data_IF_357902739434
#
_entry.id   IF_357902739434
#
_cell.length_a   1.000
_cell.length_b   1.000
_cell.length_c   1.000
_cell.angle_alpha   90.00
_cell.angle_beta   90.00
_cell.angle_gamma   90.00
#
_symmetry.space_group_name_H-M   'P 1'
#
loop_
_entity.id
_entity.type
_entity.pdbx_description
1 polymer ?
#
# COMPACT_ATOMS: atom_id res chain seq x y z
N UNK A 1 -2.90 -34.49 -23.01
CA UNK A 1 -2.82 -33.20 -21.74
C UNK A 1 -3.88 -32.46 -21.64
N UNK A 2 -4.96 -32.25 -22.94
CA UNK A 2 -6.00 -31.80 -23.28
C UNK A 2 -7.25 -31.38 -22.16
N UNK A 3 -7.05 -32.49 -21.02
CA UNK A 3 -8.09 -32.55 -19.78
C UNK A 3 -6.95 -31.58 -18.54
N UNK A 4 -6.42 -31.10 -18.63
CA UNK A 4 -4.92 -30.68 -17.19
C UNK A 4 -5.64 -29.17 -17.29
N UNK A 5 -6.33 -29.18 -15.60
CA UNK A 5 -6.52 -28.07 -15.19
C UNK A 5 -5.31 -27.15 -14.20
N UNK A 6 -4.85 -27.79 -13.93
CA UNK A 6 -3.80 -27.02 -13.02
C UNK A 6 -2.37 -27.50 -12.89
N UNK A 7 -1.57 -26.79 -14.05
CA UNK A 7 -0.46 -26.40 -14.10
C UNK A 7 0.56 -25.89 -13.05
N UNK A 8 0.94 -26.48 -12.12
CA UNK A 8 1.88 -25.45 -11.07
C UNK A 8 3.39 -25.96 -11.23
N UNK A 9 4.31 -24.91 -11.98
CA UNK A 9 5.82 -25.11 -11.77
C UNK A 9 6.80 -24.15 -11.17
N UNK A 10 5.98 -23.77 -10.35
CA UNK A 10 6.65 -22.66 -9.21
C UNK A 10 8.21 -23.05 -8.41
N UNK A 11 9.10 -22.63 -8.79
CA UNK A 11 10.71 -22.33 -8.58
C UNK A 11 11.09 -23.18 -9.50
N UNK A 12 10.63 -23.88 -10.82
CA UNK A 12 11.35 -24.77 -11.96
C UNK A 12 11.98 -24.08 -12.31
N UNK A 13 13.42 -24.17 -12.47
CA UNK A 13 14.52 -23.01 -13.39
C UNK A 13 14.44 -23.67 -14.44
N UNK A 14 13.60 -22.74 -15.89
CA UNK A 14 13.84 -23.05 -17.17
C UNK A 14 14.53 -22.84 -18.17
N UNK A 15 14.80 -21.09 -17.44
CA UNK A 15 16.29 -20.46 -18.70
C UNK A 15 15.18 -20.21 -19.76
N UNK A 16 14.16 -20.21 -19.93
CA UNK A 16 13.83 -20.19 -21.55
C UNK A 16 12.18 -19.13 -21.71
N UNK A 17 11.78 -19.14 -23.04
CA UNK A 17 10.41 -18.55 -23.18
C UNK A 17 9.34 -19.33 -22.68
N UNK A 18 8.43 -18.86 -22.48
CA UNK A 18 6.79 -19.47 -22.26
C UNK A 18 6.76 -20.30 -23.66
N UNK A 19 6.44 -21.60 -23.79
CA UNK A 19 6.18 -21.87 -24.91
C UNK A 19 5.01 -21.28 -25.45
N UNK A 20 4.31 -21.31 -26.85
CA UNK A 20 3.04 -20.73 -27.35
C UNK A 20 2.07 -21.56 -27.18
N UNK A 21 2.52 -22.91 -27.25
CA UNK A 21 2.36 -24.06 -27.42
C UNK A 21 1.00 -24.36 -26.48
N UNK A 22 1.28 -23.61 -25.13
CA UNK A 22 0.52 -23.53 -23.57
C UNK A 22 -0.77 -23.13 -24.04
N UNK A 23 -1.02 -22.43 -24.63
CA UNK A 23 -2.39 -21.79 -25.50
C UNK A 23 -3.42 -23.35 -25.99
N UNK A 24 -2.78 -23.88 -26.21
CA UNK A 24 -3.89 -25.71 -26.50
C UNK A 24 -4.17 -25.69 -25.32
N UNK A 25 -3.81 -25.78 -23.98
CA UNK A 25 -4.34 -26.34 -23.00
C UNK A 25 -5.75 -25.29 -22.44
N UNK A 26 -7.00 -25.73 -23.41
CA UNK A 26 -8.05 -25.05 -23.11
C UNK A 26 -9.02 -25.14 -21.97
N UNK A 27 -8.50 -26.54 -21.50
CA UNK A 27 -9.10 -26.52 -19.96
C UNK A 27 -8.32 -26.27 -18.95
N UNK A 28 -7.16 -25.29 -19.03
CA UNK A 28 -6.64 -24.98 -17.82
C UNK A 28 -7.05 -23.53 -17.14
N UNK A 29 -7.25 -23.96 -15.96
CA UNK A 29 -8.35 -22.89 -14.81
C UNK A 29 -6.78 -22.48 -13.90
N UNK A 30 -5.55 -22.95 -13.82
CA UNK A 30 -4.58 -22.65 -12.72
C UNK A 30 -3.24 -22.53 -13.74
N UNK A 31 -2.26 -21.47 -14.31
CA UNK A 31 -0.74 -21.30 -14.60
C UNK A 31 -0.20 -20.11 -13.69
N UNK A 32 0.86 -21.54 -12.59
CA UNK A 32 1.66 -20.71 -11.64
C UNK A 32 3.05 -21.34 -12.30
N UNK A 33 3.67 -20.06 -12.57
CA UNK A 33 5.19 -20.12 -12.90
C UNK A 33 6.07 -19.13 -12.08
N UNK A 34 5.90 -19.31 -11.18
CA UNK A 34 6.22 -18.16 -9.97
C UNK A 34 7.93 -18.62 -10.15
N UNK A 35 8.92 -17.40 -10.20
CA UNK A 35 10.22 -17.91 -10.03
C UNK A 35 10.75 -19.36 -10.63
N UNK A 36 10.53 -19.07 -11.93
CA UNK A 36 11.05 -19.89 -12.99
C UNK A 36 12.17 -19.60 -13.69
N UNK A 37 12.86 -18.33 -13.81
CA UNK A 37 14.01 -17.84 -14.66
C UNK A 37 13.03 -17.62 -16.02
N UNK A 38 11.94 -17.34 -16.28
CA UNK A 38 11.29 -17.27 -17.93
C UNK A 38 12.30 -16.19 -18.60
N UNK A 39 12.17 -16.42 -19.61
CA UNK A 39 12.53 -14.65 -19.95
C UNK A 39 11.84 -14.41 -21.53
N UNK A 40 11.97 -13.17 -21.91
CA UNK A 40 11.10 -13.09 -23.45
C UNK A 40 9.59 -12.84 -23.36
N UNK A 41 8.91 -12.62 -24.32
CA UNK A 41 7.42 -12.29 -24.22
C UNK A 41 6.54 -13.42 -23.81
N UNK A 42 5.47 -13.04 -22.79
CA UNK A 42 4.48 -14.11 -22.55
C UNK A 42 3.28 -13.96 -23.00
N UNK A 43 2.97 -15.36 -23.81
CA UNK A 43 2.05 -15.78 -24.23
C UNK A 43 0.50 -15.03 -24.27
N UNK A 44 0.12 -13.69 -24.77
CA UNK A 44 -1.16 -12.93 -24.51
C UNK A 44 -2.56 -13.78 -24.30
N UNK A 45 -3.06 -14.82 -25.54
CA UNK A 45 -3.74 -15.63 -25.76
C UNK A 45 -4.23 -16.89 -24.63
N UNK A 46 -2.83 -16.51 -23.27
CA UNK A 46 -3.46 -17.52 -22.17
C UNK A 46 -4.23 -16.36 -21.26
N UNK A 47 -4.41 -15.02 -21.46
CA UNK A 47 -5.09 -14.20 -20.37
C UNK A 47 -6.57 -14.40 -21.19
N UNK A 48 -6.71 -15.43 -22.05
CA UNK A 48 -8.18 -15.10 -23.07
C UNK A 48 -8.86 -17.07 -22.66
N UNK A 49 -8.11 -17.64 -22.62
CA UNK A 49 -8.01 -19.04 -21.85
C UNK A 49 -9.93 -19.14 -20.83
N UNK A 50 -10.83 -19.76 -21.75
CA UNK A 50 -11.75 -19.75 -21.77
C UNK A 50 -12.38 -20.23 -19.98
N UNK A 51 -11.59 -21.22 -19.50
CA UNK A 51 -11.78 -21.62 -18.31
C UNK A 51 -10.59 -20.89 -17.36
N UNK A 52 -9.57 -20.17 -17.93
CA UNK A 52 -8.33 -19.55 -16.55
C UNK A 52 -9.26 -18.70 -15.29
N UNK A 53 -8.36 -19.03 -14.31
CA UNK A 53 -9.11 -17.98 -13.22
C UNK A 53 -7.97 -17.87 -11.87
N UNK A 54 -6.61 -18.47 -12.68
CA UNK A 54 -5.37 -17.49 -11.82
C UNK A 54 -4.23 -17.83 -13.05
N UNK A 55 -3.83 -16.88 -12.92
CA UNK A 55 -2.38 -16.83 -13.42
C UNK A 55 -1.18 -15.97 -12.82
N UNK A 56 -0.21 -17.00 -12.35
CA UNK A 56 0.63 -16.44 -11.41
C UNK A 56 2.25 -16.64 -12.43
N UNK A 57 2.44 -15.53 -12.78
CA UNK A 57 4.11 -15.52 -13.41
C UNK A 57 5.09 -14.76 -12.43
N UNK A 58 4.79 -14.36 -11.42
CA UNK A 58 5.66 -13.44 -10.36
C UNK A 58 6.68 -13.89 -10.73
N UNK A 59 7.91 -13.25 -10.28
CA UNK A 59 9.26 -13.28 -9.78
C UNK A 59 10.13 -13.85 -11.27
N UNK A 60 10.14 -13.14 -12.53
CA UNK A 60 10.21 -13.93 -13.70
C UNK A 60 10.94 -12.28 -14.22
N UNK A 61 12.08 -11.83 -13.21
CA UNK A 61 12.59 -10.28 -13.73
C UNK A 61 13.05 -10.14 -15.09
N UNK A 62 13.23 -11.08 -15.88
CA UNK A 62 13.61 -11.00 -17.59
C UNK A 62 12.06 -11.49 -18.47
N UNK A 63 11.13 -11.71 -17.47
CA UNK A 63 9.85 -12.50 -18.89
C UNK A 63 9.46 -10.51 -18.78
N UNK A 64 8.51 -10.73 -20.13
CA UNK A 64 7.79 -9.24 -20.38
C UNK A 64 6.49 -10.15 -20.42
N UNK A 65 5.99 -9.15 -19.87
CA UNK A 65 4.55 -9.16 -19.79
C UNK A 65 3.72 -7.95 -20.37
N UNK A 66 2.46 -7.83 -21.47
CA UNK A 66 1.90 -6.79 -21.94
C UNK A 66 0.36 -7.55 -22.12
N UNK A 67 -0.01 -6.31 -20.85
CA UNK A 67 -1.68 -6.80 -20.48
C UNK A 67 -2.73 -6.86 -21.84
N UNK A 68 -3.27 -8.00 -22.61
CA UNK A 68 -4.37 -7.76 -23.51
C UNK A 68 -5.77 -6.93 -23.16
N UNK A 69 -6.06 -6.26 -24.30
CA UNK A 69 -7.25 -6.13 -24.16
C UNK A 69 -7.97 -6.80 -23.62
N UNK A 70 -8.49 -7.60 -22.52
CA UNK A 70 -9.75 -8.24 -21.77
C UNK A 70 -10.86 -8.20 -22.25
N UNK A 71 -11.60 -9.33 -22.00
CA UNK A 71 -13.15 -10.13 -22.53
C UNK A 71 -14.09 -9.76 -21.72
N UNK A 72 -15.20 -9.05 -21.25
CA UNK A 72 -16.14 -9.17 -21.07
C UNK A 72 -16.08 -11.22 -20.51
N UNK A 73 -17.15 -11.30 -19.72
CA UNK A 73 -17.22 -12.72 -18.81
C UNK A 73 -15.99 -13.36 -18.54
N UNK A 74 -14.62 -12.95 -18.66
CA UNK A 74 -13.44 -13.63 -18.58
C UNK A 74 -13.88 -14.15 -16.66
N UNK A 75 -12.99 -15.17 -16.47
CA UNK A 75 -13.35 -16.03 -15.02
C UNK A 75 -12.06 -15.91 -14.06
N UNK A 76 -11.33 -14.71 -14.53
CA UNK A 76 -9.76 -14.99 -14.04
C UNK A 76 -10.20 -13.89 -12.77
N UNK A 77 -9.80 -14.34 -11.93
CA UNK A 77 -9.35 -14.55 -10.02
C UNK A 77 -8.82 -13.88 -9.28
N UNK A 78 -7.36 -14.09 -9.99
CA UNK A 78 -6.33 -14.14 -9.56
C UNK A 78 -5.17 -13.35 -10.91
N UNK A 79 -4.61 -12.60 -10.53
CA UNK A 79 -3.41 -12.10 -11.72
C UNK A 79 -2.14 -11.56 -10.95
N UNK A 80 -1.48 -12.67 -11.09
CA UNK A 80 0.09 -11.78 -9.97
C UNK A 80 1.05 -12.06 -11.26
N UNK A 81 1.53 -10.94 -11.23
CA UNK A 81 2.48 -10.38 -12.47
C UNK A 81 3.81 -9.84 -11.74
N UNK A 82 3.65 -9.72 -10.37
CA UNK A 82 4.97 -8.88 -10.27
C UNK A 82 6.17 -9.11 -9.69
N UNK A 83 7.50 -8.48 -9.99
CA UNK A 83 8.81 -8.84 -10.68
C UNK A 83 9.15 -9.55 -12.19
N UNK A 84 8.37 -8.56 -12.66
CA UNK A 84 8.13 -8.72 -14.29
C UNK A 84 8.61 -7.28 -14.91
N UNK A 85 9.31 -7.79 -16.18
CA UNK A 85 9.05 -6.80 -16.92
C UNK A 85 7.87 -6.34 -17.55
N UNK A 86 7.18 -5.51 -17.23
CA UNK A 86 5.48 -5.34 -17.64
C UNK A 86 6.10 -3.92 -18.74
N UNK A 87 5.67 -3.70 -19.96
CA UNK A 87 5.30 -2.76 -20.46
C UNK A 87 4.16 -2.15 -21.39
N UNK A 88 3.78 -1.05 -21.27
CA UNK A 88 2.70 -0.54 -21.58
C UNK A 88 1.85 0.03 -20.34
N UNK A 89 0.70 0.64 -20.48
CA UNK A 89 -0.32 1.08 -20.01
C UNK A 89 -1.23 -0.15 -19.29
N UNK A 90 -2.27 0.24 -18.18
CA UNK A 90 -2.97 -0.86 -18.16
C UNK A 90 -4.08 -0.52 -18.83
N UNK A 91 -4.40 -1.80 -19.37
CA UNK A 91 -6.25 -1.44 -20.33
C UNK A 91 -7.10 -1.30 -19.60
N UNK A 92 -8.45 -0.18 -20.59
CA UNK A 92 -9.22 0.08 -20.09
C UNK A 92 -10.45 -1.08 -19.88
N UNK A 93 -10.52 -2.39 -20.74
CA UNK A 93 -10.73 -3.58 -20.47
C UNK A 93 -10.29 -3.83 -19.23
N UNK A 94 -9.45 -3.75 -18.13
CA UNK A 94 -9.04 -4.31 -16.83
C UNK A 94 -10.75 -4.57 -16.30
N UNK A 95 -11.62 -3.14 -16.15
CA UNK A 95 -12.61 -2.97 -15.70
C UNK A 95 -13.52 -4.56 -15.92
N UNK A 96 -13.36 -4.80 -16.72
CA UNK A 96 -14.30 -6.21 -17.69
C UNK A 96 -14.26 -7.65 -16.98
N UNK A 97 -12.65 -7.42 -15.81
CA UNK A 97 -12.37 -8.55 -14.90
C UNK A 97 -13.28 -8.70 -13.84
N UNK A 98 -14.69 -9.06 -13.64
CA UNK A 98 -15.55 -8.73 -12.87
C UNK A 98 -15.39 -9.66 -11.52
N UNK A 99 -14.39 -10.68 -11.73
CA UNK A 99 -14.46 -12.21 -10.93
C UNK A 99 -13.20 -11.63 -10.28
N UNK A 100 -12.39 -10.72 -10.66
CA UNK A 100 -10.67 -10.34 -10.00
C UNK A 100 -10.78 -9.73 -8.71
N UNK A 101 -10.22 -11.00 -8.14
CA UNK A 101 -10.00 -10.70 -6.70
C UNK A 101 -8.56 -9.90 -6.10
N UNK A 102 -7.81 -10.75 -6.63
CA UNK A 102 -5.91 -10.04 -6.89
C UNK A 102 -5.56 -9.42 -8.23
N UNK A 103 -5.37 -8.44 -7.70
CA UNK A 103 -4.40 -7.79 -9.28
C UNK A 103 -3.04 -7.44 -8.27
N UNK A 104 -1.92 -8.41 -8.34
CA UNK A 104 -1.02 -8.01 -8.00
C UNK A 104 -0.08 -7.43 -9.65
N UNK A 105 0.46 -6.13 -9.50
CA UNK A 105 1.37 -5.88 -10.40
C UNK A 105 2.82 -5.15 -9.83
N UNK A 106 3.12 -5.28 -8.39
CA UNK A 106 4.34 -4.81 -8.19
C UNK A 106 5.49 -4.76 -8.88
N UNK A 107 6.12 -3.65 -8.74
CA UNK A 107 7.54 -3.63 -9.53
C UNK A 107 7.42 -3.71 -10.84
N UNK A 108 6.60 -3.76 -11.54
CA UNK A 108 6.11 -3.88 -13.09
C UNK A 108 6.56 -2.24 -13.83
N UNK A 109 7.26 -2.72 -14.57
CA UNK A 109 7.38 -0.91 -15.50
C UNK A 109 6.24 -0.37 -16.56
N UNK A 110 4.72 -0.47 -15.73
CA UNK A 110 3.57 0.41 -16.21
C UNK A 110 4.22 1.36 -16.55
N UNK A 111 2.99 1.99 -17.16
CA UNK A 111 3.05 3.91 -17.73
C UNK A 111 1.61 4.19 -17.47
N UNK A 112 1.95 5.47 -17.59
CA UNK A 112 0.20 6.10 -17.67
C UNK A 112 -0.62 6.65 -16.87
N UNK A 113 -1.59 6.33 -16.56
CA UNK A 113 -2.59 6.45 -15.53
C UNK A 113 -3.21 5.14 -15.27
N UNK A 114 -3.74 5.34 -14.15
CA UNK A 114 -4.55 4.53 -13.62
C UNK A 114 -6.34 4.40 -14.08
N UNK A 115 -6.72 3.55 -14.90
CA UNK A 115 -7.91 4.17 -16.10
C UNK A 115 -8.87 3.95 -14.81
N UNK A 116 -9.75 4.75 -15.26
CA UNK A 116 -11.29 4.84 -14.28
C UNK A 116 -12.08 3.70 -14.74
N UNK A 117 -12.19 2.52 -15.60
CA UNK A 117 -12.63 1.17 -15.61
C UNK A 117 -12.50 0.61 -14.04
N UNK A 118 -11.40 0.77 -13.63
CA UNK A 118 -10.69 0.09 -12.73
C UNK A 118 -11.77 -0.26 -11.40
N UNK A 119 -12.61 0.78 -10.94
CA UNK A 119 -13.86 1.23 -10.10
C UNK A 119 -14.61 -0.13 -10.62
N UNK A 120 -14.96 -0.83 -11.72
CA UNK A 120 -15.76 -1.68 -11.71
C UNK A 120 -15.26 -2.95 -11.41
N UNK A 121 -14.46 -3.66 -10.50
CA UNK A 121 -13.91 -4.73 -10.53
C UNK A 121 -14.41 -5.03 -8.35
N UNK A 122 -15.92 -4.69 -8.82
CA UNK A 122 -16.36 -5.01 -7.51
C UNK A 122 -16.31 -6.23 -6.32
N UNK A 123 -15.37 -7.25 -7.09
CA UNK A 123 -15.01 -8.44 -6.26
C UNK A 123 -13.52 -8.30 -5.63
N UNK A 124 -12.64 -7.27 -6.27
CA UNK A 124 -11.49 -7.30 -5.80
C UNK A 124 -11.40 -6.42 -4.20
N UNK A 125 -10.21 -7.56 -3.76
CA UNK A 125 -9.74 -7.53 -2.33
C UNK A 125 -8.74 -6.90 -2.56
N UNK A 126 -7.42 -7.28 -2.84
CA UNK A 126 -6.31 -7.23 -2.98
C UNK A 126 -6.09 -6.68 -4.36
N UNK A 127 -5.52 -4.79 -4.25
CA UNK A 127 -4.37 -4.41 -5.38
C UNK A 127 -3.12 -4.13 -5.07
N UNK A 128 -2.16 -4.65 -5.22
CA UNK A 128 -0.66 -4.35 -5.58
C UNK A 128 -0.19 -3.93 -6.47
N UNK A 129 -0.21 -2.16 -6.65
CA UNK A 129 0.64 -1.94 -7.77
C UNK A 129 1.71 -0.91 -7.53
N UNK A 130 2.48 -1.10 -6.09
CA UNK A 130 3.59 -0.89 -5.58
C UNK A 130 5.16 -0.47 -6.70
N UNK A 131 5.73 0.35 -6.91
CA UNK A 131 6.57 0.43 -7.63
C UNK A 131 6.57 0.30 -9.66
N UNK A 132 5.53 1.28 -9.64
CA UNK A 132 4.81 0.70 -11.14
C UNK A 132 4.95 1.93 -11.95
N UNK A 133 5.87 2.88 -11.72
CA UNK A 133 5.88 4.34 -12.25
C UNK A 133 4.63 5.09 -12.39
N UNK A 134 3.29 4.76 -11.97
CA UNK A 134 2.09 4.80 -11.97
C UNK A 134 1.89 6.70 -12.15
N UNK A 135 1.38 7.41 -13.01
CA UNK A 135 1.21 9.06 -12.78
C UNK A 135 -0.37 9.45 -12.63
N UNK A 136 -0.63 10.54 -12.88
CA UNK A 136 -1.51 11.51 -12.63
C UNK A 136 -2.30 11.33 -11.26
N UNK A 137 -3.62 11.82 -11.18
CA UNK A 137 -4.47 11.16 -10.17
C UNK A 137 -5.27 9.84 -9.78
N UNK A 138 -5.52 9.36 -8.64
CA UNK A 138 -6.59 8.18 -8.05
C UNK A 138 -7.76 8.73 -8.70
N UNK A 139 -8.27 8.06 -9.90
CA UNK A 139 -9.61 7.65 -10.15
C UNK A 139 -10.51 7.63 -9.12
N UNK A 140 -12.06 9.03 -9.00
CA UNK A 140 -12.32 8.97 -8.19
C UNK A 140 -13.39 7.61 -8.16
N UNK A 141 -13.68 6.72 -9.05
CA UNK A 141 -13.95 5.19 -8.92
C UNK A 141 -13.05 4.55 -8.11
N UNK A 142 -11.98 4.84 -7.91
CA UNK A 142 -11.29 3.81 -7.03
C UNK A 142 -12.11 3.25 -5.58
N UNK A 143 -13.11 4.12 -5.65
CA UNK A 143 -13.99 4.01 -4.54
C UNK A 143 -15.22 3.36 -4.56
N UNK A 144 -15.30 2.76 -5.39
CA UNK A 144 -16.49 1.91 -5.71
C UNK A 144 -15.76 0.11 -5.42
N UNK A 145 -14.68 0.48 -5.14
CA UNK A 145 -13.87 -1.52 -5.10
C UNK A 145 -14.60 -1.76 -3.37
N UNK A 146 -15.34 -1.85 -2.69
CA UNK A 146 -16.06 -1.86 -1.83
C UNK A 146 -15.72 -3.51 -0.88
N UNK A 147 -15.26 -4.04 -1.84
CA UNK A 147 -14.68 -5.39 -0.71
C UNK A 147 -13.05 -5.44 -0.88
N UNK A 148 -12.11 -4.05 -1.16
CA UNK A 148 -10.83 -3.98 -0.89
C UNK A 148 -10.60 -3.76 0.13
N UNK A 149 -9.45 -5.11 1.01
CA UNK A 149 -9.28 -4.88 2.17
C UNK A 149 -7.33 -4.08 1.96
N UNK A 150 -6.74 -4.89 1.12
CA UNK A 150 -5.35 -4.26 0.69
C UNK A 150 -5.19 -2.91 -0.26
N UNK A 151 -4.55 -2.19 -0.28
CA UNK A 151 -4.33 -1.21 -1.20
C UNK A 151 -2.82 -0.89 -0.75
N UNK A 152 -2.07 -1.26 -2.02
CA UNK A 152 -0.49 -0.55 -1.77
C UNK A 152 -0.69 -0.07 -3.53
N UNK A 153 -0.03 1.19 -3.26
CA UNK A 153 0.45 2.68 -4.23
C UNK A 153 1.12 3.12 -4.40
N UNK A 154 2.28 2.34 -3.60
CA UNK A 154 2.88 3.55 -3.14
C UNK A 154 4.81 3.41 -4.06
N UNK A 155 5.74 4.39 -3.84
CA UNK A 155 6.60 4.40 -5.00
C UNK A 155 6.29 4.34 -6.21
N UNK A 156 5.08 5.57 -6.23
CA UNK A 156 4.73 5.78 -7.85
C UNK A 156 5.13 7.42 -8.12
N UNK A 157 4.26 7.93 -9.21
CA UNK A 157 4.16 8.74 -9.54
C UNK A 157 2.55 9.66 -9.21
N UNK A 158 1.74 9.06 -8.62
CA UNK A 158 0.43 9.71 -8.19
C UNK A 158 0.76 11.11 -8.03
N UNK A 159 -0.09 12.32 -8.52
CA UNK A 159 -0.11 13.64 -7.78
C UNK A 159 -1.25 13.80 -7.44
N UNK A 160 -1.87 15.29 -6.84
CA UNK A 160 -2.83 15.87 -6.28
C UNK A 160 -3.63 15.19 -5.05
N UNK A 161 -4.51 16.06 -5.15
CA UNK A 161 -5.17 15.31 -3.57
C UNK A 161 -5.86 13.97 -3.52
N UNK A 162 -5.74 13.58 -2.54
CA UNK A 162 -6.42 12.47 -2.14
C UNK A 162 -8.06 12.30 -2.44
N UNK A 163 -8.71 11.59 -3.20
CA UNK A 163 -10.16 11.48 -3.47
C UNK A 163 -10.99 10.72 -2.47
N UNK A 164 -11.80 11.98 -2.29
CA UNK A 164 -12.47 11.69 -0.97
C UNK A 164 -13.28 10.86 -0.82
N UNK A 165 -13.57 9.54 -2.17
CA UNK A 165 -14.18 8.59 -2.20
C UNK A 165 -13.54 7.41 -2.03
N UNK A 166 -12.32 7.74 -1.37
CA UNK A 166 -11.50 6.52 -0.83
C UNK A 166 -12.37 6.43 0.47
N UNK A 167 -13.01 6.91 1.66
CA UNK A 167 -14.10 6.89 2.71
C UNK A 167 -14.88 5.71 2.16
N UNK A 168 -15.63 5.43 1.34
CA UNK A 168 -15.95 4.46 0.63
C UNK A 168 -15.33 2.91 0.63
N UNK A 169 -14.31 3.10 1.03
CA UNK A 169 -13.08 1.42 1.22
C UNK A 169 -13.32 1.18 2.61
N UNK A 170 -14.18 0.82 3.33
CA UNK A 170 -14.45 0.92 4.81
C UNK A 170 -13.83 -0.73 5.67
N UNK A 171 -13.41 -1.49 4.63
CA UNK A 171 -13.34 -2.73 4.89
C UNK A 171 -11.25 -2.63 4.33
N UNK A 172 -10.91 -1.65 4.57
CA UNK A 172 -9.35 -1.44 4.11
C UNK A 172 -8.69 -2.04 5.66
N UNK A 173 -8.12 -2.91 5.22
CA UNK A 173 -6.95 -3.09 6.72
C UNK A 173 -5.29 -2.80 6.78
N UNK A 174 -4.99 -2.62 5.39
CA UNK A 174 -4.00 -2.36 4.60
C UNK A 174 -3.64 -1.42 4.01
N UNK A 175 -3.19 -0.03 3.71
CA UNK A 175 -3.46 1.06 3.10
C UNK A 175 -1.56 2.07 3.18
N UNK A 176 -1.40 1.39 1.80
CA UNK A 176 -0.05 2.27 1.57
C UNK A 176 -0.05 3.26 0.28
N UNK A 177 0.17 4.44 0.78
CA UNK A 177 0.39 5.66 -0.37
C UNK A 177 1.72 6.53 0.00
N UNK A 178 2.88 5.40 0.58
CA UNK A 178 4.05 6.11 0.49
C UNK A 178 4.76 6.77 -0.90
N UNK A 179 5.65 7.56 -0.42
CA UNK A 179 6.67 7.58 -2.07
C UNK A 179 5.48 7.73 -3.58
N UNK A 180 5.03 9.41 -3.17
CA UNK A 180 4.62 9.95 -4.34
C UNK A 180 4.34 11.22 -4.54
N UNK A 181 3.74 11.56 -4.57
CA UNK A 181 3.63 13.37 -4.74
C UNK A 181 1.97 13.52 -4.37
N UNK A 182 1.15 13.15 -3.55
CA UNK A 182 -0.05 13.57 -3.09
C UNK A 182 0.17 15.32 -2.31
N UNK A 183 -0.85 15.68 -2.29
CA UNK A 183 -0.38 17.21 -1.70
C UNK A 183 -1.94 17.76 -1.32
N UNK A 184 -2.28 18.52 -0.21
CA UNK A 184 -3.37 18.53 0.03
C UNK A 184 -3.57 18.41 1.77
N UNK A 185 -4.25 19.04 2.67
CA UNK A 185 -4.77 18.00 3.64
C UNK A 185 -5.68 16.85 3.50
N UNK A 186 -5.53 15.85 4.49
CA UNK A 186 -6.62 14.49 4.57
C UNK A 186 -7.73 15.64 4.98
N UNK A 187 -8.23 14.23 4.34
CA UNK A 187 -9.94 14.70 5.21
C UNK A 187 -10.18 14.75 6.35
N UNK A 188 -10.64 15.67 6.86
CA UNK A 188 -11.15 15.46 8.43
C UNK A 188 -11.86 13.90 9.10
N UNK A 189 -12.37 13.42 7.99
CA UNK A 189 -13.51 12.31 8.58
C UNK A 189 -12.10 10.78 8.03
N UNK A 190 -11.28 11.15 7.42
CA UNK A 190 -10.16 9.91 7.35
C UNK A 190 -9.97 8.61 8.21
N UNK A 191 -9.74 9.11 9.27
CA UNK A 191 -9.53 8.37 10.41
C UNK A 191 -10.66 7.94 10.69
N UNK A 192 -11.67 8.08 10.73
CA UNK A 192 -13.68 7.39 11.16
C UNK A 192 -13.90 6.71 9.86
N UNK A 193 -13.29 6.91 8.55
CA UNK A 193 -14.29 6.54 7.57
C UNK A 193 -12.71 5.00 7.29
N UNK A 194 -12.07 4.95 7.22
CA UNK A 194 -11.02 3.87 7.35
C UNK A 194 -10.64 3.22 9.14
N UNK A 195 -11.74 3.16 9.61
CA UNK A 195 -11.42 2.58 11.46
C UNK A 195 -10.74 1.30 11.34
N UNK A 196 -11.00 0.61 9.98
CA UNK A 196 -10.43 -0.99 10.25
C UNK A 196 -9.14 -0.88 9.40
N UNK A 197 -7.93 0.05 9.76
CA UNK A 197 -6.63 0.14 8.76
C UNK A 197 -6.05 -0.56 10.27
N UNK A 198 -4.92 -1.10 10.32
CA UNK A 198 -4.02 -2.19 10.57
C UNK A 198 -2.93 -1.35 10.60
N UNK A 199 -2.64 -0.67 8.94
CA UNK A 199 -1.51 -0.50 8.67
C UNK A 199 -1.94 1.29 7.86
N UNK A 200 -1.50 2.18 7.98
CA UNK A 200 -1.58 3.15 7.28
C UNK A 200 -0.23 3.83 7.09
N UNK A 201 0.86 3.96 5.78
CA UNK A 201 1.57 4.50 5.84
C UNK A 201 1.69 5.60 4.19
N UNK A 202 1.45 6.93 4.92
CA UNK A 202 1.17 8.29 3.91
C UNK A 202 2.64 8.74 3.53
N UNK A 203 4.17 8.16 4.26
CA UNK A 203 5.27 8.67 4.46
C UNK A 203 5.83 9.72 2.51
N UNK A 204 6.78 9.78 2.51
CA UNK A 204 7.51 10.47 1.31
C UNK A 204 6.25 11.25 0.59
N UNK A 205 5.26 12.19 1.02
CA UNK A 205 4.60 13.01 0.05
C UNK A 205 4.34 14.58 0.35
N UNK A 206 3.54 15.05 0.14
CA UNK A 206 2.91 16.34 0.04
C UNK A 206 1.98 17.37 1.30
N UNK A 207 1.77 16.10 1.82
CA UNK A 207 0.91 16.49 2.95
C UNK A 207 1.23 17.60 3.37
N UNK A 208 0.09 18.21 3.43
CA UNK A 208 0.06 19.56 4.50
C UNK A 208 -1.01 19.79 5.84
N UNK A 209 -0.84 20.71 6.09
CA UNK A 209 -1.36 21.23 7.30
C UNK A 209 -1.99 19.71 9.08
N UNK A 210 -2.85 20.29 9.55
CA UNK A 210 -2.72 19.91 11.13
C UNK A 210 -2.85 17.99 10.98
N UNK A 211 -2.50 17.11 11.99
CA UNK A 211 -2.87 16.04 12.15
C UNK A 211 -4.02 15.89 12.33
N UNK A 212 -4.84 14.69 11.77
CA UNK A 212 -6.78 15.00 11.61
C UNK A 212 -7.20 14.15 12.93
N UNK A 213 -8.02 15.26 13.39
CA UNK A 213 -8.60 14.71 14.57
C UNK A 213 -9.39 13.15 14.87
N UNK A 214 -9.86 13.17 13.42
CA UNK A 214 -10.44 11.65 13.18
C UNK A 214 -9.36 10.09 13.88
N UNK A 215 -8.10 10.81 13.46
CA UNK A 215 -7.08 9.48 13.91
C UNK A 215 -7.32 8.74 15.01
N UNK A 216 -7.39 9.47 16.23
CA UNK A 216 -7.95 9.05 17.16
C UNK A 216 -8.94 7.78 17.50
N UNK A 217 -9.69 7.81 16.61
CA UNK A 217 -10.56 6.81 15.79
C UNK A 217 -10.60 5.03 15.79
N UNK A 218 -9.05 5.42 14.93
CA UNK A 218 -8.38 3.94 14.14
C UNK A 218 -7.63 2.67 15.30
N UNK A 219 -8.71 2.32 16.11
CA UNK A 219 -8.34 1.88 17.19
C UNK A 219 -7.77 0.46 16.73
N UNK A 220 -8.00 -0.12 15.81
CA UNK A 220 -7.27 -0.85 15.30
C UNK A 220 -5.93 -0.87 14.34
N UNK A 221 -5.01 0.45 14.47
CA UNK A 221 -4.16 0.68 14.17
C UNK A 221 -2.95 0.47 14.68
N UNK A 222 -1.86 -0.58 13.88
CA UNK A 222 -0.41 -1.12 14.34
C UNK A 222 0.36 0.14 14.17
N UNK A 223 0.75 0.36 12.74
CA UNK A 223 1.71 1.12 12.12
C UNK A 223 1.39 2.30 11.72
N UNK A 224 1.42 3.48 12.13
CA UNK A 224 1.10 4.45 11.63
C UNK A 224 2.08 5.07 11.12
N UNK A 225 2.54 5.37 9.57
CA UNK A 225 3.80 6.27 8.94
C UNK A 225 2.99 7.68 8.23
N UNK A 226 3.76 8.86 8.57
CA UNK A 226 3.51 9.77 7.87
C UNK A 226 5.08 10.76 7.86
N UNK A 227 6.12 9.91 7.65
CA UNK A 227 7.03 10.90 7.52
C UNK A 227 7.42 11.47 6.42
N UNK A 228 8.47 12.58 6.42
CA UNK A 228 8.89 13.70 5.14
C UNK A 228 7.68 13.68 4.69
N UNK A 229 6.50 14.75 5.54
CA UNK A 229 5.74 15.46 4.48
C UNK A 229 5.80 16.75 5.01
N UNK A 230 4.36 17.94 5.24
CA UNK A 230 4.47 19.03 5.43
C UNK A 230 3.30 19.01 6.43
N UNK A 231 3.35 18.17 7.33
CA UNK A 231 1.90 18.24 8.65
C UNK A 231 2.74 19.33 9.19
N UNK A 232 1.91 20.00 10.28
CA UNK A 232 1.80 21.25 10.73
C UNK A 232 1.01 20.81 11.87
N UNK A 233 1.21 21.51 12.88
CA UNK A 233 0.78 22.00 14.57
C UNK A 233 1.29 21.31 15.70
N UNK A 234 0.59 20.91 16.35
CA UNK A 234 1.69 20.90 17.96
C UNK A 234 1.23 19.10 17.48
N UNK A 235 2.67 18.59 18.73
CA UNK A 235 2.14 16.50 18.81
C UNK A 235 0.48 16.47 19.10
N UNK A 236 -0.26 15.44 18.66
CA UNK A 236 -1.42 15.34 18.55
C UNK A 236 -1.36 14.27 19.79
N UNK A 237 -2.36 14.73 21.02
CA UNK A 237 -2.82 14.08 21.76
C UNK A 237 -4.17 13.41 21.47
N UNK A 238 -4.48 13.04 20.56
CA UNK A 238 -5.47 12.29 20.37
C UNK A 238 -4.62 11.05 19.70
N UNK A 239 -3.35 10.77 19.41
CA UNK A 239 -2.81 9.09 19.40
C UNK A 239 -2.54 8.73 20.48
N UNK A 240 -2.70 8.89 21.55
CA UNK A 240 -2.98 8.22 23.25
C UNK A 240 -4.41 7.37 22.98
N UNK A 241 -5.54 7.22 22.11
CA UNK A 241 -6.26 6.60 21.92
C UNK A 241 -6.01 5.37 21.46
N UNK A 242 -5.04 5.29 20.48
CA UNK A 242 -4.58 4.38 19.63
C UNK A 242 -3.28 3.35 20.55
N UNK A 243 -4.07 2.60 21.19
CA UNK A 243 -3.45 1.65 22.40
C UNK A 243 -2.73 0.42 22.00
N UNK A 244 -3.29 0.35 20.81
CA UNK A 244 -2.63 -1.01 20.23
C UNK A 244 -1.45 -0.74 19.31
N UNK A 245 -0.84 0.88 19.06
CA UNK A 245 0.27 0.95 18.10
C UNK A 245 1.37 0.75 18.51
N UNK A 246 2.05 -0.25 17.81
CA UNK A 246 3.43 -0.69 17.82
C UNK A 246 4.47 0.27 17.25
N UNK A 247 4.09 0.82 15.98
CA UNK A 247 5.27 2.13 15.66
C UNK A 247 4.50 3.03 14.70
N UNK A 248 5.12 4.09 15.47
CA UNK A 248 4.67 5.46 15.04
C UNK A 248 5.91 6.32 14.63
N UNK A 249 5.50 6.84 12.90
CA UNK A 249 6.56 7.41 12.26
C UNK A 249 5.72 8.66 11.89
N UNK A 250 6.29 10.06 12.36
CA UNK A 250 6.00 11.33 12.23
C UNK A 250 6.81 12.80 11.85
N UNK A 251 8.47 12.00 11.51
CA UNK A 251 9.78 12.29 11.04
C UNK A 251 9.69 13.05 10.04
N UNK A 252 10.57 14.20 9.88
CA UNK A 252 10.37 14.65 8.46
C UNK A 252 8.95 15.71 8.13
N UNK A 253 8.88 16.45 9.23
CA UNK A 253 7.51 17.01 9.27
C UNK A 253 7.65 18.16 9.84
N UNK A 254 6.50 19.52 9.84
CA UNK A 254 5.98 20.61 10.23
C UNK A 254 5.88 20.94 11.83
N UNK A 255 6.37 19.45 12.54
CA UNK A 255 5.12 19.42 13.89
C UNK A 255 6.32 20.51 14.93
N UNK A 256 5.85 21.33 15.70
CA UNK A 256 6.29 22.48 16.45
C UNK A 256 5.38 22.36 18.13
N UNK A 257 5.82 23.08 18.89
CA UNK A 257 5.88 23.47 20.44
C UNK A 257 6.31 22.01 20.81
N UNK A 258 5.88 21.78 22.70
CA UNK A 258 6.28 20.85 23.79
C UNK A 258 4.98 19.71 23.23
N UNK A 259 6.24 18.55 22.96
CA UNK A 259 5.00 17.85 23.56
C UNK A 259 4.54 17.07 24.83
N UNK A 260 3.40 17.18 25.13
CA UNK A 260 2.76 17.24 26.53
C UNK A 260 3.19 15.92 27.18
N UNK A 261 3.65 16.08 28.31
CA UNK A 261 4.39 15.11 29.34
C UNK A 261 3.63 13.83 29.66
N UNK A 262 2.18 13.97 29.76
CA UNK A 262 1.61 12.66 30.25
C UNK A 262 1.04 12.06 28.87
N UNK A 263 1.25 12.00 27.82
CA UNK A 263 0.52 11.29 26.62
C UNK A 263 0.91 9.48 26.48
N UNK A 264 2.56 9.86 26.94
CA UNK A 264 2.81 8.69 26.76
C UNK A 264 2.71 7.42 27.86
N UNK A 265 2.43 8.32 28.66
CA UNK A 265 1.48 6.74 29.65
C UNK A 265 0.64 6.16 29.00
N UNK A 266 -0.11 6.41 28.06
CA UNK A 266 -0.72 5.48 27.64
C UNK A 266 -0.77 4.52 26.14
N UNK A 267 0.66 4.63 26.54
CA UNK A 267 1.75 3.95 25.10
C UNK A 267 2.35 2.76 25.96
N UNK A 268 1.21 1.47 26.01
CA UNK A 268 1.53 0.63 26.60
C UNK A 268 2.44 -0.31 25.31
N UNK A 269 2.20 0.12 23.77
CA UNK A 269 2.59 -1.05 22.83
C UNK A 269 3.45 -0.74 22.33
N UNK A 270 3.55 0.95 22.19
CA UNK A 270 4.82 1.47 21.32
C UNK A 270 6.19 0.85 21.43
N UNK A 271 6.98 0.06 20.19
CA UNK A 271 7.85 -0.39 20.59
C UNK A 271 9.07 0.72 19.15
N UNK A 272 8.48 1.40 18.76
CA UNK A 272 9.51 2.19 17.67
C UNK A 272 8.68 3.33 17.66
N UNK A 273 8.99 4.41 17.78
CA UNK A 273 8.96 5.77 17.90
C UNK A 273 9.80 7.10 17.64
N UNK A 274 9.38 7.44 16.04
CA UNK A 274 9.76 8.16 15.17
C UNK A 274 9.70 9.78 15.26
N UNK A 275 9.65 10.88 16.12
CA UNK A 275 9.82 12.25 15.69
C UNK A 275 10.71 13.28 15.34
N UNK A 276 11.71 12.78 14.72
CA UNK A 276 13.21 13.37 14.03
C UNK A 276 13.12 14.22 12.99
N UNK A 277 13.62 15.12 12.85
CA UNK A 277 13.36 16.36 11.56
C UNK A 277 11.69 17.25 11.78
N UNK A 278 12.03 17.25 12.73
CA UNK A 278 10.50 18.70 13.12
C UNK A 278 11.08 19.45 13.88
N UNK A 279 9.79 20.39 14.30
CA UNK A 279 10.08 21.95 14.85
C UNK A 279 9.87 21.62 16.64
N UNK A 280 9.82 20.39 17.24
CA UNK A 280 9.33 20.24 18.50
C UNK A 280 10.54 20.83 19.38
N UNK A 281 9.52 21.06 20.69
CA UNK A 281 10.40 22.34 21.48
C UNK A 281 10.36 21.98 22.91
N UNK A 282 10.75 22.40 24.03
CA UNK A 282 10.74 22.83 25.05
C UNK A 282 11.29 21.09 25.75
N UNK A 283 11.46 20.88 27.19
CA UNK A 283 11.89 19.46 27.51
C UNK A 283 10.90 18.22 26.90
N UNK A 284 12.04 17.56 26.52
CA UNK A 284 11.28 16.09 26.55
C UNK A 284 10.58 15.49 27.56
N UNK A 285 9.29 15.26 27.49
CA UNK A 285 8.98 13.82 28.42
C UNK A 285 9.77 12.80 29.34
N UNK A 286 9.82 13.07 30.08
CA UNK A 286 10.31 11.82 31.05
C UNK A 286 9.28 10.19 31.08
N UNK A 287 7.99 10.70 30.36
CA UNK A 287 7.19 9.60 30.33
C UNK A 287 7.77 8.74 29.27
N UNK A 288 8.17 9.21 27.98
CA UNK A 288 8.52 8.50 27.14
C UNK A 288 9.68 7.39 27.57
N UNK A 289 11.02 8.21 28.39
CA UNK A 289 11.26 6.80 28.62
C UNK A 289 10.83 5.50 29.48
N UNK A 290 9.92 5.56 30.63
CA UNK A 290 9.10 4.75 30.86
C UNK A 290 7.70 3.98 30.38
N UNK A 291 8.05 4.15 28.72
CA UNK A 291 7.24 3.62 28.29
C UNK A 291 7.77 1.88 27.77
N UNK A 292 6.96 0.47 28.36
CA UNK A 292 7.58 -0.34 28.43
C UNK A 292 7.93 -1.43 27.57
N UNK A 293 7.29 -0.94 25.83
CA UNK A 293 7.69 -1.71 25.34
C UNK A 293 8.59 -0.87 24.31
N UNK A 294 9.49 -0.02 24.62
CA UNK A 294 10.01 1.09 23.79
C UNK A 294 11.24 0.86 23.25
N UNK A 295 11.81 0.25 22.18
CA UNK A 295 13.00 -0.13 21.75
C UNK A 295 13.77 0.52 20.88
N UNK A 296 12.73 1.31 20.04
CA UNK A 296 13.88 2.37 19.18
C UNK A 296 13.26 3.45 19.64
N UNK A 297 13.74 4.49 20.05
CA UNK A 297 13.65 6.31 19.90
C UNK A 297 14.01 7.12 19.31
N UNK A 298 13.80 7.88 18.54
CA UNK A 298 14.50 9.26 17.18
C UNK A 298 13.65 10.34 17.64
N UNK A 299 14.55 11.33 18.32
CA UNK A 299 14.34 12.86 18.12
C UNK A 299 15.30 13.80 17.43
N UNK A 300 16.21 13.46 17.05
CA UNK A 300 17.60 14.02 16.24
C UNK A 300 16.11 15.62 15.47
N UNK A 301 17.40 16.15 15.42
CA UNK A 301 16.94 17.29 14.51
C UNK A 301 15.85 18.22 14.70
N UNK A 302 15.54 18.45 15.71
CA UNK A 302 14.44 19.13 16.79
C UNK A 302 14.87 20.35 17.74
N UNK A 303 13.86 21.14 18.25
CA UNK A 303 14.56 22.55 18.98
C UNK A 303 14.01 21.79 20.59
N UNK A 304 14.19 20.36 20.78
CA UNK A 304 14.44 20.42 21.90
C UNK A 304 15.61 20.95 23.37
N UNK A 305 15.18 21.25 24.20
CA UNK A 305 15.95 22.16 25.04
C UNK A 305 15.03 21.30 26.75
N UNK A 306 16.35 22.51 27.27
CA UNK A 306 16.45 21.62 28.86
C UNK A 306 16.99 20.28 29.59
N UNK A 307 16.76 19.97 30.71
CA UNK A 307 17.99 19.13 31.01
C UNK A 307 17.05 17.46 30.59
N UNK A 308 17.98 16.41 30.19
CA UNK A 308 18.13 15.23 29.79
C UNK A 308 17.94 14.66 31.02
N UNK A 309 16.77 14.36 31.51
CA UNK A 309 16.73 13.07 32.71
C UNK A 309 15.92 12.02 32.52
N UNK A 310 16.59 11.35 32.64
CA UNK A 310 16.56 9.51 32.97
C UNK A 310 16.79 8.97 33.80
N UNK A 311 15.02 8.77 34.37
CA UNK A 311 14.84 8.14 35.93
C UNK A 311 15.38 6.57 35.55
N UNK A 312 16.50 6.21 36.40
CA UNK A 312 16.66 4.25 36.53
C UNK A 312 15.26 3.87 36.25
N UNK A 313 14.98 3.30 35.52
CA UNK A 313 13.70 2.37 35.09
C UNK A 313 14.63 0.83 35.81
N UNK A 314 13.55 0.63 37.01
CA UNK A 314 13.91 -0.57 37.85
C UNK A 314 13.37 -1.58 37.40
#
# INVERSE_FOLDING_TARGET
MKSLKDLNLNGVNFYSPVPESLINLSSLVSLSLRGCSLVGEFPNDIFLLPNIQVIDVSNNDDLIVVLPQFQSGSSLRLLDSSFTKLSGEVPESIGYLKSLNVLNLRQCGFTGKLPDTMGQLKSLNVLDLNSCSLSGTVPSRVGNLSQLTYLDIANNNFKGHLPVVLRNLSKLTYLDLSHNKFIGQLPLSFGKDLAELTFLDLGFNLFRGPFPSSFGSMSQLLHLHLSDNRFDGMFPILLANLTQLLSLDLSGNQFSGSIPPHIFENFNSINKLDLSNNMFGGAIPLSMFTMPSLVYLNLNDNQFTGPLKIENIQ
#
